data_IF_602125157481
#
_entry.id   IF_602125157481
#
_cell.length_a   1.000
_cell.length_b   1.000
_cell.length_c   1.000
_cell.angle_alpha   90.00
_cell.angle_beta   90.00
_cell.angle_gamma   90.00
#
_symmetry.space_group_name_H-M   'P 1'
#
loop_
_entity.id
_entity.type
_entity.pdbx_description
1 polymer ?
#
# COMPACT_ATOMS: atom_id res chain seq x y z
N UNK A 1 -48.54 -77.45 -21.14
CA UNK A 1 -47.53 -78.67 -20.26
C UNK A 1 -46.30 -77.75 -20.35
N UNK A 2 -46.01 -76.85 -19.51
CA UNK A 2 -44.55 -76.46 -18.79
C UNK A 2 -43.99 -75.49 -19.81
N UNK A 3 -43.62 -74.72 -19.46
CA UNK A 3 -42.90 -73.90 -17.71
C UNK A 3 -43.22 -72.38 -17.63
N UNK A 4 -43.59 -72.25 -16.41
CA UNK A 4 -42.49 -71.36 -15.44
C UNK A 4 -42.60 -69.76 -15.58
N UNK A 5 -42.49 -68.69 -15.20
CA UNK A 5 -42.50 -68.80 -13.69
C UNK A 5 -43.27 -67.54 -13.19
N UNK A 6 -43.85 -67.93 -12.03
CA UNK A 6 -43.57 -66.57 -10.21
C UNK A 6 -44.08 -65.50 -10.52
N UNK A 7 -44.74 -65.07 -10.19
CA UNK A 7 -45.13 -63.45 -8.91
C UNK A 7 -44.03 -62.94 -8.55
N UNK A 8 -44.52 -61.34 -9.01
CA UNK A 8 -44.86 -60.57 -7.38
C UNK A 8 -45.02 -58.80 -7.85
N UNK A 9 -46.01 -58.02 -7.80
CA UNK A 9 -46.35 -57.80 -7.65
C UNK A 9 -45.49 -56.59 -6.68
N UNK A 10 -45.09 -55.24 -7.31
CA UNK A 10 -44.90 -54.88 -5.91
C UNK A 10 -45.16 -53.05 -6.35
N UNK A 11 -45.85 -52.38 -5.33
CA UNK A 11 -46.65 -50.97 -5.79
C UNK A 11 -44.90 -50.33 -5.54
N UNK A 12 -44.42 -49.60 -6.88
CA UNK A 12 -43.50 -47.83 -6.16
C UNK A 12 -43.98 -46.92 -6.03
N UNK A 13 -44.23 -46.51 -4.30
CA UNK A 13 -44.24 -45.25 -3.95
C UNK A 13 -43.37 -43.91 -4.73
N UNK A 14 -44.31 -43.36 -5.63
CA UNK A 14 -42.82 -42.41 -6.05
C UNK A 14 -43.01 -41.30 -4.43
N UNK A 15 -41.73 -40.91 -4.04
CA UNK A 15 -41.30 -40.24 -2.87
C UNK A 15 -40.83 -39.46 -3.68
N UNK A 16 -41.92 -38.26 -3.73
CA UNK A 16 -41.02 -36.75 -4.31
C UNK A 16 -40.24 -36.03 -3.25
N UNK A 17 -38.74 -36.37 -3.36
CA UNK A 17 -37.85 -35.95 -2.56
C UNK A 17 -38.26 -34.44 -3.12
N UNK A 18 -38.44 -33.28 -2.34
CA UNK A 18 -37.98 -31.86 -2.72
C UNK A 18 -36.85 -31.45 -2.25
N UNK A 19 -35.81 -31.64 -3.00
CA UNK A 19 -34.66 -31.00 -3.03
C UNK A 19 -34.51 -29.62 -3.05
N UNK A 20 -34.90 -28.56 -2.15
CA UNK A 20 -34.59 -27.33 -1.89
C UNK A 20 -33.35 -27.18 -2.04
N UNK A 21 -33.09 -26.71 -3.44
CA UNK A 21 -31.55 -26.52 -4.09
C UNK A 21 -31.78 -25.01 -2.65
N UNK A 22 -30.99 -25.00 -2.14
CA UNK A 22 -30.98 -24.16 -1.17
C UNK A 22 -28.96 -23.55 -2.45
N UNK A 23 -29.90 -22.29 -3.14
CA UNK A 23 -28.99 -21.62 -4.16
C UNK A 23 -28.39 -20.72 -3.04
N UNK A 24 -27.20 -21.70 -2.94
CA UNK A 24 -26.10 -20.75 -2.29
C UNK A 24 -25.85 -19.47 -2.90
N UNK A 25 -26.53 -18.19 -2.50
CA UNK A 25 -25.85 -17.46 -2.88
C UNK A 25 -24.40 -17.47 -3.57
N UNK A 26 -24.23 -17.87 -4.36
CA UNK A 26 -22.29 -16.97 -5.30
C UNK A 26 -22.57 -15.42 -5.20
N UNK A 27 -22.36 -15.23 -3.89
CA UNK A 27 -21.66 -14.14 -3.82
C UNK A 27 -20.65 -13.87 -4.51
N UNK A 28 -20.94 -12.86 -5.60
CA UNK A 28 -20.35 -11.96 -6.69
C UNK A 28 -18.69 -12.05 -6.21
N UNK A 29 -17.89 -12.81 -6.42
CA UNK A 29 -16.75 -12.53 -5.89
C UNK A 29 -16.28 -11.48 -6.91
N UNK A 30 -15.95 -10.27 -6.40
CA UNK A 30 -15.41 -9.21 -6.95
C UNK A 30 -13.92 -9.53 -6.74
N UNK A 31 -13.24 -10.11 -7.89
CA UNK A 31 -11.92 -10.21 -8.28
C UNK A 31 -11.06 -8.73 -8.94
N UNK A 32 -10.45 -8.72 -8.75
CA UNK A 32 -9.74 -6.90 -9.40
C UNK A 32 -8.54 -6.55 -8.62
N UNK A 33 -8.18 -5.19 -8.63
CA UNK A 33 -7.13 -4.69 -7.40
C UNK A 33 -7.37 -2.90 -7.32
N UNK A 34 -6.37 -2.83 -6.91
CA UNK A 34 -6.45 -1.32 -6.03
C UNK A 34 -4.83 -0.91 -5.96
N UNK A 35 -4.66 0.16 -6.21
CA UNK A 35 -3.34 0.83 -5.80
C UNK A 35 -3.39 1.90 -4.62
N UNK A 36 -2.10 1.78 -4.02
CA UNK A 36 -1.57 3.46 -3.47
C UNK A 36 -0.37 3.97 -3.93
N UNK A 37 -0.51 5.01 -4.08
CA UNK A 37 0.66 5.79 -4.03
C UNK A 37 1.20 6.81 -3.27
N UNK A 38 1.85 6.48 -2.18
CA UNK A 38 1.73 7.18 -0.61
C UNK A 38 3.32 7.98 -0.92
N UNK A 39 3.39 9.02 -0.45
CA UNK A 39 4.11 10.05 0.02
C UNK A 39 4.38 10.50 2.04
N UNK A 40 5.28 11.17 2.41
CA UNK A 40 4.84 12.10 3.57
C UNK A 40 6.84 12.53 4.42
N UNK A 41 6.37 12.72 4.98
CA UNK A 41 7.69 13.71 5.77
C UNK A 41 8.53 14.77 4.61
N UNK A 42 7.47 15.29 3.91
CA UNK A 42 7.97 16.34 3.07
C UNK A 42 8.51 17.46 3.42
N UNK A 43 8.34 18.33 4.63
CA UNK A 43 8.83 19.11 4.86
C UNK A 43 8.84 20.34 4.55
N UNK A 44 8.24 20.63 3.45
CA UNK A 44 8.00 22.13 3.16
C UNK A 44 8.77 21.96 1.62
N UNK A 45 9.55 21.01 1.24
CA UNK A 45 10.31 20.65 -0.30
C UNK A 45 9.43 20.81 -1.11
N UNK A 46 9.76 21.73 -2.12
CA UNK A 46 9.58 21.96 -3.45
C UNK A 46 9.95 21.33 -4.73
N UNK A 47 10.84 21.57 -4.52
CA UNK A 47 12.14 21.15 -5.27
C UNK A 47 13.02 20.08 -5.14
N UNK A 48 14.05 19.66 -6.02
CA UNK A 48 14.74 18.81 -5.82
C UNK A 48 16.09 18.28 -4.80
N UNK A 49 16.48 18.05 -4.06
CA UNK A 49 17.44 18.26 -3.01
C UNK A 49 18.37 17.55 -3.70
N UNK A 50 19.32 17.82 -3.91
CA UNK A 50 20.78 17.42 -4.41
C UNK A 50 21.24 16.16 -3.59
N UNK A 51 21.75 15.57 -4.20
CA UNK A 51 22.35 14.63 -4.08
C UNK A 51 23.92 13.84 -4.50
N UNK A 52 24.69 13.41 -3.73
CA UNK A 52 26.13 12.75 -4.11
C UNK A 52 26.02 12.43 -5.50
N UNK A 53 24.82 11.81 -5.94
CA UNK A 53 25.12 11.61 -7.36
C UNK A 53 23.41 11.70 -7.74
N UNK A 54 23.33 12.95 -8.70
CA UNK A 54 22.40 13.34 -9.47
C UNK A 54 21.36 14.29 -7.94
N UNK A 55 20.08 14.67 -8.12
CA UNK A 55 18.79 15.07 -7.63
C UNK A 55 17.60 14.01 -7.14
N UNK A 56 17.16 14.07 -5.93
CA UNK A 56 15.97 13.45 -5.32
C UNK A 56 15.28 14.37 -5.57
N UNK A 57 13.59 13.75 -5.53
CA UNK A 57 12.16 14.80 -5.00
C UNK A 57 11.76 15.79 -6.29
N UNK A 58 11.16 16.80 -5.44
CA UNK A 58 10.71 17.78 -6.01
C UNK A 58 9.03 17.11 -6.48
N UNK A 59 8.33 18.74 -6.52
CA UNK A 59 6.82 18.33 -7.03
C UNK A 59 6.54 18.02 -7.82
N UNK A 60 7.44 18.74 -9.26
CA UNK A 60 6.84 18.52 -10.44
C UNK A 60 7.12 17.53 -11.21
N UNK A 61 8.52 16.53 -10.66
CA UNK A 61 8.86 15.05 -10.95
C UNK A 61 7.78 13.90 -10.54
N UNK A 62 7.70 14.08 -9.14
CA UNK A 62 6.45 13.57 -8.36
C UNK A 62 5.36 13.83 -9.52
N UNK A 63 4.89 14.77 -9.70
CA UNK A 63 3.36 15.19 -10.22
C UNK A 63 3.62 14.26 -11.75
N UNK A 64 4.74 14.36 -12.51
CA UNK A 64 4.82 13.38 -13.72
C UNK A 64 4.86 12.25 -13.72
N UNK A 65 5.13 11.28 -12.64
CA UNK A 65 5.30 10.20 -12.55
C UNK A 65 3.57 9.42 -12.08
N UNK A 66 3.38 10.55 -11.02
CA UNK A 66 1.74 9.93 -10.34
C UNK A 66 0.93 9.93 -11.58
N UNK A 67 1.25 11.05 -12.60
CA UNK A 67 0.42 11.44 -13.77
C UNK A 67 0.45 10.28 -14.86
N UNK A 68 1.56 9.54 -14.90
CA UNK A 68 1.88 8.72 -15.83
C UNK A 68 1.71 7.12 -15.24
N UNK A 69 1.78 6.95 -13.96
CA UNK A 69 0.78 6.01 -13.53
C UNK A 69 -0.62 6.33 -13.21
N UNK A 70 -1.29 7.16 -12.92
CA UNK A 70 -2.70 7.21 -13.23
C UNK A 70 -2.93 6.65 -14.81
N UNK A 71 -2.52 6.59 -15.73
CA UNK A 71 -2.40 6.20 -17.42
C UNK A 71 -2.64 4.55 -17.31
N UNK A 72 -2.38 3.83 -15.86
CA UNK A 72 -1.89 2.20 -15.66
C UNK A 72 -3.21 1.97 -14.92
N UNK A 73 -2.77 2.33 -13.58
CA UNK A 73 -3.30 1.84 -12.51
C UNK A 73 -4.53 2.23 -11.47
N UNK A 74 -5.05 3.67 -11.59
CA UNK A 74 -5.88 4.58 -11.00
C UNK A 74 -5.78 4.65 -9.47
N UNK A 75 -4.10 5.04 -9.18
CA UNK A 75 -3.70 4.80 -7.84
C UNK A 75 -4.93 5.62 -7.24
N UNK A 76 -4.72 5.03 -5.30
CA UNK A 76 -5.20 6.26 -4.54
C UNK A 76 -4.55 6.80 -4.07
N UNK A 77 -4.31 8.20 -3.85
CA UNK A 77 -2.90 9.16 -3.73
C UNK A 77 -3.05 9.74 -2.12
N UNK A 78 -2.25 9.67 -1.46
CA UNK A 78 -1.96 9.69 -0.07
C UNK A 78 -0.55 10.56 0.51
N UNK A 79 -1.06 11.24 1.60
CA UNK A 79 0.11 12.24 2.05
C UNK A 79 -0.08 11.78 3.47
N UNK A 80 1.00 10.82 4.45
CA UNK A 80 1.25 10.18 5.33
C UNK A 80 1.37 11.04 6.99
N UNK A 81 1.61 12.34 6.36
CA UNK A 81 1.87 13.75 7.04
C UNK A 81 3.22 14.12 7.56
N UNK A 82 3.61 15.15 8.06
CA UNK A 82 4.88 15.94 7.99
C UNK A 82 5.33 16.87 6.61
N UNK A 83 3.97 17.41 6.31
CA UNK A 83 4.09 18.11 5.05
C UNK A 83 4.38 19.50 5.00
N UNK A 84 4.32 20.19 5.89
CA UNK A 84 4.81 21.35 6.48
C UNK A 84 6.08 21.47 7.17
N UNK A 85 6.69 22.80 7.25
CA UNK A 85 7.82 23.29 7.98
C UNK A 85 7.59 24.61 7.90
N UNK A 86 8.27 25.22 9.45
CA UNK A 86 7.81 26.79 9.66
C UNK A 86 7.97 27.52 8.51
N UNK A 87 8.89 27.26 7.73
CA UNK A 87 9.25 28.60 6.62
C UNK A 87 8.55 27.91 5.32
N UNK A 88 7.73 26.91 5.24
CA UNK A 88 7.62 26.55 3.98
C UNK A 88 6.71 27.23 3.29
N UNK A 89 6.30 27.17 1.85
CA UNK A 89 5.48 28.07 1.13
C UNK A 89 4.32 27.02 1.13
N UNK A 90 3.58 27.21 2.45
CA UNK A 90 2.04 26.08 2.72
C UNK A 90 1.38 26.28 1.83
N UNK A 91 0.94 27.32 0.68
CA UNK A 91 0.28 27.66 0.10
C UNK A 91 0.44 27.05 -1.39
N UNK A 92 1.97 27.10 -2.06
CA UNK A 92 2.44 26.36 -2.79
C UNK A 92 2.60 25.07 -2.56
N UNK A 93 2.16 24.74 -1.88
CA UNK A 93 2.44 23.20 -1.38
C UNK A 93 1.02 22.62 -1.96
N UNK A 94 -0.17 23.29 -1.20
CA UNK A 94 -1.38 23.19 -1.40
C UNK A 94 -2.02 23.09 -2.84
N UNK A 95 -1.65 24.46 -3.64
CA UNK A 95 -2.01 23.96 -4.83
C UNK A 95 -1.29 23.23 -5.76
N UNK A 96 0.09 22.72 -5.46
CA UNK A 96 0.61 21.53 -6.08
C UNK A 96 -0.23 20.58 -6.04
N UNK A 97 -1.10 20.10 -4.60
CA UNK A 97 -1.17 18.68 -3.93
C UNK A 97 -2.70 18.60 -4.35
N UNK A 98 -3.44 20.00 -5.11
CA UNK A 98 -4.43 20.10 -5.39
C UNK A 98 -4.57 19.28 -7.09
N UNK A 99 -3.58 20.29 -7.53
CA UNK A 99 -2.95 19.98 -8.93
C UNK A 99 -2.43 18.40 -8.98
N UNK A 100 -1.79 17.64 -8.12
CA UNK A 100 -1.08 16.67 -8.51
C UNK A 100 -2.35 15.79 -8.28
N UNK A 101 -3.33 15.81 -7.63
CA UNK A 101 -4.75 14.91 -7.14
C UNK A 101 -4.56 14.26 -6.05
N UNK A 102 -4.09 14.71 -4.82
CA UNK A 102 -4.29 13.70 -3.73
C UNK A 102 -6.00 13.41 -3.03
N UNK A 103 -5.76 12.25 -2.90
CA UNK A 103 -7.02 11.90 -2.00
C UNK A 103 -7.37 12.15 -0.66
N UNK A 104 -5.92 12.25 0.00
CA UNK A 104 -6.12 12.31 1.36
C UNK A 104 -5.14 12.62 1.97
N UNK A 105 -4.56 13.76 2.84
CA UNK A 105 -3.50 14.03 3.88
C UNK A 105 -3.74 13.78 5.63
N UNK A 106 -3.09 13.30 6.15
CA UNK A 106 -2.90 12.81 7.47
C UNK A 106 -1.82 14.00 7.90
N UNK A 107 -2.91 14.99 9.08
CA UNK A 107 -2.27 15.82 9.73
C UNK A 107 -1.04 15.40 10.54
N UNK A 108 0.10 15.27 10.44
CA UNK A 108 1.48 14.91 11.45
C UNK A 108 1.80 16.15 12.51
N UNK A 109 2.36 15.76 13.22
CA UNK A 109 2.64 16.55 14.53
C UNK A 109 3.44 18.43 14.05
N UNK A 110 4.29 17.94 13.18
CA UNK A 110 4.82 19.58 12.31
C UNK A 110 4.43 19.83 11.68
N UNK A 111 3.13 19.76 10.97
CA UNK A 111 2.02 20.43 10.20
C UNK A 111 1.50 21.42 11.24
N UNK A 112 1.15 20.85 12.61
CA UNK A 112 0.54 21.71 13.62
C UNK A 112 1.60 22.64 13.97
N UNK A 113 2.34 22.86 13.92
CA UNK A 113 3.62 24.07 14.54
C UNK A 113 3.88 25.06 13.52
N UNK A 114 3.41 24.92 11.95
CA UNK A 114 3.69 26.17 11.31
C UNK A 114 3.06 26.98 11.75
N UNK A 115 3.73 28.43 11.20
CA UNK A 115 2.93 29.73 11.48
C UNK A 115 1.74 29.74 10.81
N UNK A 116 1.32 29.49 9.72
CA UNK A 116 0.28 29.81 9.18
C UNK A 116 -0.88 29.03 10.11
N UNK A 117 -2.06 29.20 9.89
CA UNK A 117 -3.00 28.71 10.44
C UNK A 117 -3.76 27.37 10.09
N UNK A 118 -3.31 26.18 10.50
CA UNK A 118 -3.88 24.56 9.84
C UNK A 118 -4.83 24.31 9.15
N UNK A 119 -6.13 25.36 9.83
CA UNK A 119 -7.04 25.48 9.02
C UNK A 119 -7.51 26.54 8.45
N UNK A 120 -6.79 27.62 7.98
CA UNK A 120 -6.42 28.36 6.92
C UNK A 120 -6.35 27.23 5.87
N UNK A 121 -5.32 26.92 5.90
CA UNK A 121 -4.41 25.73 4.74
C UNK A 121 -5.17 24.96 4.05
N UNK A 122 -5.86 24.17 5.09
CA UNK A 122 -7.03 22.79 5.26
C UNK A 122 -8.14 23.63 4.08
N UNK A 123 -8.60 24.74 3.99
CA UNK A 123 -9.46 25.62 3.37
C UNK A 123 -9.40 25.56 1.64
N UNK A 124 -7.53 25.55 1.68
CA UNK A 124 -7.34 25.70 0.45
C UNK A 124 -7.10 24.59 -0.76
N UNK A 125 -7.47 23.27 0.36
CA UNK A 125 -7.11 22.11 -0.50
C UNK A 125 -8.60 21.21 -1.07
N UNK A 126 -8.32 20.64 -2.52
CA UNK A 126 -9.13 20.23 -3.07
C UNK A 126 -9.85 18.86 -2.22
N UNK A 127 -8.92 18.24 -0.93
CA UNK A 127 -9.10 17.05 -0.39
C UNK A 127 -9.13 17.18 1.13
N UNK A 128 -9.28 15.79 1.88
CA UNK A 128 -9.21 16.53 2.67
C UNK A 128 -8.50 16.45 3.96
N UNK A 129 -7.98 17.12 5.07
CA UNK A 129 -7.09 16.80 6.24
C UNK A 129 -7.77 15.54 7.56
N UNK A 130 -7.13 14.93 7.34
CA UNK A 130 -7.54 13.43 8.07
C UNK A 130 -6.53 13.35 9.43
N UNK A 131 -7.54 13.12 10.74
CA UNK A 131 -6.85 12.35 11.84
C UNK A 131 -7.85 12.21 13.14
N UNK A 132 -7.45 11.05 13.56
CA UNK A 132 -7.93 10.16 14.47
C UNK A 132 -8.07 10.51 15.81
N UNK A 133 -7.08 11.32 15.80
CA UNK A 133 -6.22 11.56 17.16
C UNK A 133 -5.89 13.14 18.01
N UNK A 134 -6.28 13.58 17.05
CA UNK A 134 -6.11 14.77 17.21
C UNK A 134 -7.49 15.58 17.61
N UNK A 135 -7.05 16.22 19.13
CA UNK A 135 -8.15 16.82 19.69
C UNK A 135 -8.13 18.70 18.97
N UNK A 136 -8.77 19.04 19.50
CA UNK A 136 -8.94 20.71 19.81
C UNK A 136 -9.24 21.18 20.69
N UNK A 137 -8.53 22.14 21.71
CA UNK A 137 -8.20 21.97 23.04
C UNK A 137 -9.32 22.64 22.86
N UNK A 138 -9.92 23.74 22.89
CA UNK A 138 -11.20 25.16 22.77
C UNK A 138 -12.21 24.11 22.83
N UNK A 139 -12.68 23.00 22.34
CA UNK A 139 -13.91 22.45 21.79
C UNK A 139 -13.62 20.99 22.36
N UNK A 140 -13.05 20.53 22.56
CA UNK A 140 -13.19 18.96 23.00
C UNK A 140 -13.39 17.70 22.15
N UNK A 141 -13.23 18.55 20.83
CA UNK A 141 -13.51 17.70 19.96
C UNK A 141 -12.53 17.33 19.02
N UNK A 142 -13.03 16.39 17.92
CA UNK A 142 -11.25 16.12 16.80
C UNK A 142 -11.12 17.31 15.66
N UNK A 143 -10.35 17.79 15.89
CA UNK A 143 -10.14 18.74 15.17
C UNK A 143 -10.03 18.96 13.58
N UNK A 144 -9.68 17.60 12.86
CA UNK A 144 -9.95 17.20 11.40
C UNK A 144 -10.80 15.81 11.56
N UNK A 145 -11.08 15.60 10.39
CA UNK A 145 -11.80 14.84 9.85
C UNK A 145 -11.16 13.35 10.49
N UNK A 146 -11.95 12.54 10.70
CA UNK A 146 -11.33 10.93 11.62
C UNK A 146 -10.87 9.90 10.65
N UNK A 147 -11.59 10.24 9.31
CA UNK A 147 -11.48 9.06 8.09
C UNK A 147 -12.06 9.53 7.25
N UNK A 148 -11.27 8.34 6.23
CA UNK A 148 -12.12 8.62 4.96
C UNK A 148 -12.45 6.99 4.33
N UNK A 149 -13.63 6.73 3.43
CA UNK A 149 -13.37 5.67 2.84
C UNK A 149 -13.28 5.90 1.45
N UNK A 150 -12.79 5.27 1.10
CA UNK A 150 -12.91 5.62 -0.65
C UNK A 150 -12.95 4.05 -0.69
N UNK A 151 -14.06 4.34 -2.32
CA UNK A 151 -14.34 3.13 -3.63
C UNK A 151 -13.51 3.39 -4.65
N UNK A 152 -13.13 2.00 -4.52
CA UNK A 152 -12.16 1.61 -5.90
C UNK A 152 -12.26 0.54 -6.71
N UNK A 153 -12.56 0.18 -8.00
CA UNK A 153 -12.74 -1.01 -8.73
C UNK A 153 -13.42 -2.00 -7.56
N UNK A 154 -14.77 -1.70 -7.11
CA UNK A 154 -15.10 -2.62 -6.13
C UNK A 154 -15.71 -2.45 -5.02
N UNK A 155 -13.72 -2.50 -4.63
CA UNK A 155 -13.33 -2.24 -2.87
C UNK A 155 -13.91 -1.07 -2.16
N UNK A 156 -14.52 -1.14 -1.19
CA UNK A 156 -13.92 -0.30 -0.25
C UNK A 156 -13.38 -0.08 0.71
N UNK A 157 -12.15 0.44 0.92
CA UNK A 157 -10.68 0.74 1.49
C UNK A 157 -11.53 2.14 2.58
N UNK A 158 -11.55 1.85 4.00
CA UNK A 158 -10.93 3.15 5.24
C UNK A 158 -9.84 3.56 5.43
N UNK A 159 -9.61 4.58 5.23
CA UNK A 159 -7.80 5.51 5.76
C UNK A 159 -8.44 6.17 7.01
N UNK A 160 -7.42 6.34 7.82
CA UNK A 160 -7.26 6.85 9.05
C UNK A 160 -5.99 7.66 9.13
N UNK A 161 -6.21 8.54 10.03
CA UNK A 161 -4.84 9.27 10.14
C UNK A 161 -4.62 9.29 11.35
N UNK A 162 -3.33 9.10 12.16
CA UNK A 162 -2.70 8.93 13.66
C UNK A 162 -1.74 9.67 13.43
N UNK A 163 -1.38 10.19 14.29
CA UNK A 163 -0.36 11.11 14.95
C UNK A 163 0.77 10.98 16.29
N UNK A 164 1.47 10.63 16.53
CA UNK A 164 2.16 10.16 18.12
C UNK A 164 3.56 11.00 17.74
N UNK A 165 3.35 11.88 18.81
CA UNK A 165 4.44 12.99 19.55
C UNK A 165 3.55 13.93 20.31
N UNK A 166 4.20 14.04 21.92
CA UNK A 166 4.02 14.50 22.54
C UNK A 166 4.33 16.15 22.53
N UNK A 167 4.78 16.70 21.54
CA UNK A 167 5.33 18.15 21.22
C UNK A 167 3.97 18.96 21.60
N UNK A 168 4.57 19.48 22.98
CA UNK A 168 3.42 20.76 22.93
C UNK A 168 2.98 21.90 22.22
N UNK A 169 1.64 21.67 21.79
CA UNK A 169 0.66 22.44 21.41
C UNK A 169 -0.06 23.11 22.29
N UNK A 170 -0.18 24.63 21.93
CA UNK A 170 -1.21 25.31 22.48
C UNK A 170 -2.40 25.35 22.13
N UNK A 171 -3.22 24.89 20.49
CA UNK A 171 -4.21 24.65 20.11
C UNK A 171 -4.49 23.53 20.27
N UNK A 172 -4.06 22.10 20.34
CA UNK A 172 -4.31 20.81 19.90
C UNK A 172 -3.84 20.04 20.98
N UNK A 173 -4.16 18.88 21.36
CA UNK A 173 -3.97 17.79 21.79
C UNK A 173 -3.79 16.90 21.43
N UNK A 174 -2.63 15.62 20.98
CA UNK A 174 -2.89 14.74 20.51
C UNK A 174 -2.75 13.19 21.32
N UNK A 175 -4.04 13.09 21.47
CA UNK A 175 -4.22 11.34 22.21
C UNK A 175 -3.51 10.21 21.64
N UNK A 176 -3.87 9.39 22.99
CA UNK A 176 -3.20 8.03 22.04
C UNK A 176 -3.35 7.54 20.82
N UNK A 177 -2.25 7.55 20.08
CA UNK A 177 -2.49 6.67 19.16
C UNK A 177 -3.28 5.35 18.52
N UNK A 178 -2.81 4.52 19.73
CA UNK A 178 -3.07 3.20 19.98
C UNK A 178 -4.49 3.20 20.25
N UNK A 179 -5.15 3.38 20.99
CA UNK A 179 -6.55 3.87 21.50
C UNK A 179 -7.23 4.41 20.37
N UNK A 180 -6.91 5.78 19.97
CA UNK A 180 -7.83 6.28 18.66
C UNK A 180 -7.86 5.10 18.34
N UNK A 181 -6.98 4.79 17.08
CA UNK A 181 -6.43 3.96 15.95
C UNK A 181 -7.54 2.49 16.37
N UNK A 182 -7.67 1.92 17.01
CA UNK A 182 -8.50 0.71 17.32
C UNK A 182 -9.83 0.59 17.50
N UNK A 183 -10.20 1.92 18.32
CA UNK A 183 -11.95 2.91 18.32
C UNK A 183 -12.14 2.70 16.94
N UNK A 184 -11.38 3.84 16.18
CA UNK A 184 -11.57 3.74 14.46
C UNK A 184 -11.55 2.45 13.74
N UNK A 185 -10.89 1.75 13.94
CA UNK A 185 -10.90 0.66 12.13
C UNK A 185 -12.00 -0.29 12.92
N UNK A 186 -12.56 -1.02 14.25
CA UNK A 186 -13.45 -1.81 14.76
C UNK A 186 -14.65 -1.17 14.07
N UNK A 187 -14.51 0.97 14.33
CA UNK A 187 -16.09 1.33 13.41
C UNK A 187 -15.87 1.03 11.77
N UNK A 188 -14.94 0.90 11.11
CA UNK A 188 -14.38 0.86 9.85
C UNK A 188 -14.47 -0.45 9.45
N UNK A 189 -13.85 -1.76 10.16
CA UNK A 189 -14.55 -3.15 10.20
C UNK A 189 -15.85 -3.51 9.33
N UNK A 190 -16.91 -2.80 9.65
CA UNK A 190 -18.23 -2.65 9.68
C UNK A 190 -18.51 -2.37 8.12
N UNK A 191 -17.66 -1.42 7.52
CA UNK A 191 -18.28 -0.75 6.44
C UNK A 191 -17.44 -1.20 5.27
N UNK A 192 -16.14 -1.11 5.52
CA UNK A 192 -15.12 -1.48 4.77
C UNK A 192 -14.23 -2.66 4.54
N UNK A 193 -13.95 -3.37 3.37
CA UNK A 193 -12.92 -4.30 3.22
C UNK A 193 -11.76 -4.20 3.76
N UNK A 194 -10.74 -3.39 3.22
CA UNK A 194 -9.13 -3.17 3.45
C UNK A 194 -9.66 -1.29 4.13
N UNK A 195 -8.40 -1.87 5.19
CA UNK A 195 -8.17 -0.26 5.87
C UNK A 195 -6.76 -0.16 5.67
N UNK A 196 -6.21 1.12 5.61
CA UNK A 196 -5.19 2.04 5.56
C UNK A 196 -4.82 2.54 6.62
N UNK A 197 -3.77 2.75 7.82
CA UNK A 197 -3.66 4.14 8.08
C UNK A 197 -2.48 4.60 7.97
N UNK A 198 -2.95 5.95 7.95
CA UNK A 198 -1.19 6.94 7.39
C UNK A 198 -1.02 7.27 9.16
N UNK A 199 0.15 6.85 9.80
CA UNK A 199 0.76 7.50 10.69
C UNK A 199 1.96 7.89 10.86
N UNK A 200 2.12 9.07 11.50
CA UNK A 200 3.01 10.11 12.01
C UNK A 200 3.75 9.80 12.79
N UNK A 201 5.07 9.21 12.82
CA UNK A 201 5.36 8.94 13.95
C UNK A 201 6.48 8.06 14.01
N UNK A 202 7.37 7.33 14.84
CA UNK A 202 8.63 6.22 14.91
C UNK A 202 8.34 5.20 14.23
N UNK A 203 9.22 4.33 13.64
CA UNK A 203 9.05 3.23 13.39
C UNK A 203 8.75 1.88 14.40
N UNK A 204 9.74 2.03 15.39
CA UNK A 204 9.27 1.82 16.45
C UNK A 204 7.85 1.55 17.08
N UNK A 205 7.27 2.86 16.88
CA UNK A 205 5.82 2.75 17.38
C UNK A 205 5.49 2.36 16.02
N UNK A 206 5.39 2.29 15.22
CA UNK A 206 4.24 1.61 14.05
C UNK A 206 4.50 -0.24 14.20
N UNK A 207 5.46 -0.66 15.19
CA UNK A 207 5.39 -1.88 15.02
C UNK A 207 4.44 -2.10 16.62
N UNK A 208 4.44 -1.39 17.50
CA UNK A 208 4.07 -1.46 18.13
C UNK A 208 1.84 -1.19 18.19
N UNK A 209 1.99 -0.21 17.32
CA UNK A 209 0.24 0.11 16.49
C UNK A 209 0.24 -1.47 15.88
N UNK A 210 1.33 -2.55 15.17
CA UNK A 210 0.79 -3.07 14.45
C UNK A 210 0.10 -4.19 15.43
N UNK A 211 1.03 -4.77 16.39
CA UNK A 211 0.87 -5.45 17.32
C UNK A 211 -0.50 -5.39 17.85
N UNK A 212 -1.35 -3.99 17.60
CA UNK A 212 -2.56 -3.89 18.67
C UNK A 212 -3.81 -3.33 17.83
N UNK A 213 -3.48 -2.96 16.76
CA UNK A 213 -4.42 -2.50 15.46
C UNK A 213 -4.71 -3.90 14.46
N UNK A 214 -5.12 -4.78 14.99
CA UNK A 214 -5.40 -6.15 13.84
C UNK A 214 -6.19 -6.11 12.92
N UNK A 215 -7.26 -4.77 12.79
CA UNK A 215 -8.22 -4.74 11.68
C UNK A 215 -7.24 -3.83 10.66
N UNK A 216 -6.01 -3.57 10.65
CA UNK A 216 -5.48 -2.77 9.80
C UNK A 216 -4.46 -3.43 8.99
N UNK A 217 -4.92 -3.44 6.95
CA UNK A 217 -4.12 -3.86 6.44
C UNK A 217 -2.79 -3.32 6.19
N UNK A 218 -2.90 -2.31 6.08
CA UNK A 218 -1.43 -1.11 5.64
C UNK A 218 -1.66 -0.35 6.94
N UNK A 219 0.11 0.06 7.45
CA UNK A 219 0.10 1.17 8.05
C UNK A 219 1.23 1.81 7.04
N UNK A 220 1.38 2.91 6.33
CA UNK A 220 2.46 4.20 5.94
C UNK A 220 2.68 5.00 7.11
N UNK A 221 4.32 4.68 7.28
CA UNK A 221 4.76 6.02 8.44
C UNK A 221 5.93 7.24 7.57
N UNK A 222 5.30 8.04 8.17
CA UNK A 222 5.61 9.67 7.97
C UNK A 222 6.68 9.59 9.25
N UNK A 223 7.81 10.36 9.24
CA UNK A 223 8.94 10.38 10.69
C UNK A 223 10.06 9.44 10.58
N UNK A 224 9.49 8.41 10.24
CA UNK A 224 11.12 7.53 9.66
C UNK A 224 12.11 7.94 8.41
N UNK A 225 13.27 8.14 8.47
CA UNK A 225 13.84 8.76 7.23
C UNK A 225 14.82 7.58 6.62
N UNK A 226 14.95 5.90 7.18
CA UNK A 226 15.02 4.50 6.49
C UNK A 226 14.55 4.52 4.85
N UNK A 227 15.38 3.95 4.07
CA UNK A 227 14.85 3.79 2.68
C UNK A 227 14.18 2.20 3.20
N UNK A 228 12.66 1.99 3.06
CA UNK A 228 12.65 0.57 3.01
C UNK A 228 13.01 -0.45 2.20
N UNK A 229 12.92 -1.46 2.84
CA UNK A 229 13.67 -2.64 1.54
C UNK A 229 12.70 -3.67 1.86
N UNK A 230 12.79 -4.71 0.46
CA UNK A 230 12.01 -5.45 -0.21
C UNK A 230 12.68 -6.80 0.89
N UNK A 231 11.66 -7.15 2.51
CA UNK A 231 12.16 -8.23 2.77
C UNK A 231 11.19 -9.52 2.94
N UNK A 232 11.30 -9.98 3.39
CA UNK A 232 10.24 -11.08 3.58
C UNK A 232 9.55 -10.80 5.02
N UNK A 233 7.78 -10.80 4.60
CA UNK A 233 7.41 -10.32 5.91
C UNK A 233 6.90 -11.66 7.22
N UNK A 234 7.51 -11.57 7.88
CA UNK A 234 7.46 -12.63 8.87
C UNK A 234 6.21 -12.10 10.04
N UNK A 235 5.37 -13.09 10.02
CA UNK A 235 4.03 -12.13 11.13
C UNK A 235 2.76 -12.29 10.80
N UNK A 236 1.78 -12.36 11.13
CA UNK A 236 0.45 -11.66 11.26
C UNK A 236 0.16 -10.18 11.63
N UNK A 237 -1.00 -9.53 10.51
CA UNK A 237 -1.36 -8.39 11.27
C UNK A 237 -0.52 -7.31 9.32
N UNK A 238 -1.05 -6.05 9.85
CA UNK A 238 -0.78 -5.14 8.68
C UNK A 238 0.85 -5.02 8.16
N UNK A 239 1.08 -4.43 6.60
CA UNK A 239 1.85 -4.61 6.03
C UNK A 239 2.46 -2.97 6.59
N UNK A 240 3.79 -2.63 6.72
CA UNK A 240 4.52 -1.25 7.32
C UNK A 240 5.38 -0.90 6.40
N UNK A 241 5.01 0.28 5.61
CA UNK A 241 5.88 0.61 4.70
C UNK A 241 6.24 2.43 5.03
N UNK A 242 7.51 2.58 5.47
CA UNK A 242 8.02 3.97 5.66
C UNK A 242 8.17 4.53 4.35
N UNK A 243 7.76 5.80 4.07
CA UNK A 243 7.23 6.79 3.10
C UNK A 243 9.01 7.67 2.33
N UNK A 244 9.70 7.50 3.31
CA UNK A 244 10.92 8.10 3.11
C UNK A 244 10.86 9.86 4.03
N UNK A 245 11.55 10.89 3.12
CA UNK A 245 11.86 12.25 3.64
C UNK A 245 11.97 12.84 2.42
N UNK A 246 11.68 13.96 2.86
CA UNK A 246 11.88 15.36 2.01
C UNK A 246 10.87 15.42 0.59
N UNK A 247 10.18 13.93 0.34
CA UNK A 247 9.28 14.19 -1.08
C UNK A 247 10.25 13.80 -1.94
N UNK A 248 11.21 12.66 -1.49
CA UNK A 248 12.08 12.43 -2.34
C UNK A 248 12.07 10.84 -3.22
N UNK A 249 10.88 10.21 -2.73
CA UNK A 249 10.43 9.17 -3.30
C UNK A 249 8.78 8.96 -3.41
N UNK A 250 8.54 8.28 -3.95
CA UNK A 250 6.83 7.49 -3.49
C UNK A 250 7.11 6.02 -3.24
N UNK A 251 6.10 5.87 -2.23
CA UNK A 251 5.92 4.10 -2.19
C UNK A 251 4.48 4.01 -2.96
N UNK A 252 4.81 2.71 -3.80
CA UNK A 252 3.89 2.14 -4.84
C UNK A 252 3.12 0.99 -3.79
N UNK A 253 1.88 0.82 -3.80
CA UNK A 253 1.51 -0.44 -3.15
C UNK A 253 1.01 -1.35 -4.44
N UNK A 254 0.96 -2.27 -5.16
CA UNK A 254 -0.20 -2.65 -6.18
C UNK A 254 -0.94 -4.12 -5.42
N UNK A 255 -1.78 -4.51 -5.16
CA UNK A 255 -2.83 -5.11 -4.48
C UNK A 255 -3.77 -5.94 -5.68
N UNK A 256 -4.01 -7.32 -5.67
CA UNK A 256 -4.78 -7.69 -6.60
C UNK A 256 -5.35 -9.05 -5.79
N UNK A 257 -6.63 -9.08 -6.33
CA UNK A 257 -7.37 -9.36 -5.34
C UNK A 257 -7.96 -10.71 -5.86
N UNK A 258 -7.63 -11.64 -6.06
CA UNK A 258 -7.95 -13.18 -6.98
C UNK A 258 -9.24 -13.56 -5.84
N UNK A 259 -9.39 -14.02 -4.40
CA UNK A 259 -11.33 -14.11 -4.00
C UNK A 259 -11.13 -13.21 -2.34
N UNK A 260 -12.25 -12.74 -2.46
CA UNK A 260 -12.22 -11.98 -1.18
C UNK A 260 -12.00 -12.21 0.33
N UNK A 261 -11.93 -13.74 0.45
CA UNK A 261 -11.95 -13.97 1.48
C UNK A 261 -10.07 -14.83 1.99
N UNK A 262 -9.31 -14.77 0.45
CA UNK A 262 -8.17 -15.02 0.78
C UNK A 262 -7.34 -13.87 1.87
N UNK A 263 -6.39 -14.32 2.54
CA UNK A 263 -5.74 -13.60 2.94
C UNK A 263 -4.36 -12.78 2.00
N UNK A 264 -4.25 -11.39 1.76
CA UNK A 264 -3.11 -10.81 1.43
C UNK A 264 -1.88 -11.53 1.73
N UNK A 265 -0.90 -11.57 0.99
CA UNK A 265 0.63 -11.90 0.67
C UNK A 265 1.29 -10.87 -0.11
N UNK A 266 2.50 -10.32 0.95
CA UNK A 266 3.42 -9.71 0.01
C UNK A 266 4.37 -10.37 -0.79
N UNK A 267 4.67 -10.15 -2.29
CA UNK A 267 5.23 -10.73 -3.22
C UNK A 267 6.57 -10.63 -3.24
N UNK A 268 6.79 -9.19 -2.66
CA UNK A 268 7.39 -8.65 -3.37
C UNK A 268 8.79 -8.28 -3.73
N UNK A 269 9.05 -9.45 -2.05
CA UNK A 269 10.97 -10.04 -2.22
C UNK A 269 10.88 -11.34 -3.24
N UNK A 270 9.35 -12.54 -3.53
CA UNK A 270 9.86 -13.30 -4.55
C UNK A 270 10.13 -12.74 -5.52
N UNK A 271 9.28 -11.70 -6.43
CA UNK A 271 9.49 -11.25 -7.74
C UNK A 271 10.86 -10.21 -7.82
N UNK A 272 11.71 -9.64 -7.06
CA UNK A 272 12.79 -9.49 -6.96
C UNK A 272 13.85 -10.67 -7.24
N UNK A 273 13.28 -11.56 -6.57
CA UNK A 273 14.41 -12.41 -6.07
C UNK A 273 13.87 -13.50 -7.69
N UNK A 274 13.01 -13.76 -7.84
CA UNK A 274 12.99 -14.35 -9.56
C UNK A 274 13.57 -13.52 -10.42
N UNK A 275 12.95 -12.43 -10.51
CA UNK A 275 14.19 -11.86 -11.49
C UNK A 275 15.68 -11.34 -11.72
N UNK A 276 16.62 -11.85 -10.09
CA UNK A 276 17.86 -11.47 -9.63
C UNK A 276 17.98 -12.81 -10.39
N UNK A 277 17.56 -14.02 -10.10
CA UNK A 277 17.83 -15.16 -10.39
C UNK A 277 17.73 -15.57 -12.21
N UNK A 278 16.52 -14.91 -12.80
CA UNK A 278 16.53 -14.86 -14.49
C UNK A 278 17.49 -14.59 -14.76
N UNK A 279 17.84 -13.29 -14.58
CA UNK A 279 19.23 -12.04 -14.66
C UNK A 279 20.07 -12.68 -15.15
N UNK A 280 20.52 -13.56 -13.66
CA UNK A 280 22.01 -14.28 -13.28
C UNK A 280 21.96 -15.64 -13.84
N UNK A 281 21.19 -16.44 -14.24
CA UNK A 281 20.92 -17.50 -15.70
C UNK A 281 21.61 -16.97 -16.61
N UNK A 282 20.66 -15.75 -17.71
CA UNK A 282 20.89 -15.34 -18.37
C UNK A 282 22.20 -14.92 -18.61
N UNK A 283 22.85 -13.78 -17.41
CA UNK A 283 24.37 -13.42 -17.82
C UNK A 283 25.48 -14.98 -17.68
N UNK A 284 25.02 -15.70 -17.01
CA UNK A 284 25.76 -16.95 -17.09
C UNK A 284 25.96 -17.95 -18.51
N UNK A 285 24.80 -17.93 -19.12
CA UNK A 285 24.29 -18.60 -20.47
C UNK A 285 25.41 -17.48 -21.68
N UNK A 286 25.16 -16.17 -21.46
CA UNK A 286 25.83 -15.17 -22.35
C UNK A 286 25.47 -15.24 -23.51
N UNK A 287 23.85 -15.55 -23.88
CA UNK A 287 23.56 -16.22 -25.22
C UNK A 287 23.91 -17.05 -26.01
N UNK A 288 24.64 -18.29 -25.43
CA UNK A 288 25.35 -19.59 -26.17
C UNK A 288 24.05 -20.24 -27.09
N UNK A 289 24.24 -21.12 -28.31
CA UNK A 289 23.53 -21.93 -28.45
C UNK A 289 23.29 -23.23 -27.97
N UNK A 290 23.57 -23.42 -26.56
CA UNK A 290 24.13 -24.77 -25.60
C UNK A 290 23.65 -24.52 -24.24
N UNK A 291 22.72 -25.25 -23.67
CA UNK A 291 22.51 -25.07 -22.63
C UNK A 291 23.11 -24.96 -21.67
N UNK A 292 22.75 -24.33 -20.30
CA UNK A 292 23.90 -23.56 -19.03
C UNK A 292 24.79 -25.50 -19.18
N UNK A 293 24.04 -26.22 -18.93
CA UNK A 293 23.83 -27.82 -18.05
C UNK A 293 25.07 -28.43 -19.29
N UNK A 294 25.22 -28.24 -20.71
CA UNK A 294 26.13 -28.59 -21.37
C UNK A 294 27.62 -27.58 -21.26
N UNK A 295 27.07 -25.95 -21.34
CA UNK A 295 28.44 -25.42 -21.46
C UNK A 295 29.28 -25.71 -20.10
N UNK A 296 28.51 -26.05 -18.77
CA UNK A 296 29.10 -26.16 -17.81
C UNK A 296 29.42 -28.18 -17.25
N UNK A 297 29.23 -28.56 -18.26
CA UNK A 297 29.30 -30.04 -18.11
C UNK A 297 30.45 -30.80 -17.67
N UNK A 298 31.33 -30.21 -17.80
CA UNK A 298 32.99 -30.37 -17.44
C UNK A 298 33.23 -30.04 -15.67
N UNK A 299 32.32 -29.14 -15.00
CA UNK A 299 32.89 -28.13 -13.82
C UNK A 299 31.50 -29.00 -13.15
N UNK A 300 31.97 -29.69 -11.99
CA UNK A 300 31.12 -30.22 -11.27
C UNK A 300 30.48 -29.12 -10.14
N UNK A 301 31.35 -27.80 -9.85
CA UNK A 301 30.80 -26.81 -9.06
C UNK A 301 30.09 -25.84 -9.35
N UNK A 302 30.76 -25.20 -10.71
CA UNK A 302 29.31 -24.91 -11.61
C UNK A 302 28.31 -25.31 -11.80
N UNK A 303 28.02 -26.86 -12.28
CA UNK A 303 26.64 -27.41 -12.74
C UNK A 303 25.97 -27.83 -11.11
N UNK A 304 26.52 -27.78 -9.78
CA UNK A 304 25.67 -27.97 -8.62
C UNK A 304 25.19 -26.60 -8.36
N UNK A 305 25.77 -25.88 -8.91
CA UNK A 305 25.37 -24.10 -8.66
C UNK A 305 23.72 -23.70 -8.98
N UNK A 306 24.33 -24.10 -10.82
CA UNK A 306 23.02 -23.96 -11.36
C UNK A 306 22.02 -24.88 -11.38
N UNK A 307 22.16 -26.20 -10.81
CA UNK A 307 21.40 -26.74 -10.16
C UNK A 307 20.39 -26.04 -9.23
N UNK A 308 21.07 -25.53 -8.14
CA UNK A 308 20.60 -25.25 -6.71
C UNK A 308 19.59 -24.01 -7.06
N UNK A 309 20.38 -23.10 -8.63
CA UNK A 309 19.97 -21.92 -8.64
C UNK A 309 18.80 -22.31 -9.78
N UNK A 310 18.39 -23.02 -10.44
CA UNK A 310 17.02 -22.98 -11.27
C UNK A 310 16.03 -24.09 -10.25
N UNK A 311 16.64 -24.56 -9.32
CA UNK A 311 15.21 -25.07 -8.12
C UNK A 311 14.94 -24.17 -7.37
N UNK A 312 15.52 -23.23 -7.00
CA UNK A 312 15.28 -21.86 -6.40
C UNK A 312 14.52 -21.08 -7.30
N UNK A 313 14.58 -20.69 -8.35
CA UNK A 313 13.90 -20.34 -9.41
C UNK A 313 12.38 -20.88 -9.85
N UNK A 314 12.04 -22.17 -9.63
CA UNK A 314 11.39 -22.99 -9.30
C UNK A 314 9.80 -22.79 -8.35
N UNK A 315 11.14 -23.20 -7.12
CA UNK A 315 10.24 -22.85 -5.46
C UNK A 315 9.69 -21.81 -5.72
N UNK A 316 10.11 -20.51 -6.16
CA UNK A 316 10.07 -19.25 -6.32
C UNK A 316 8.42 -18.58 -7.05
N UNK A 317 8.17 -19.55 -8.15
CA UNK A 317 7.80 -19.24 -9.35
C UNK A 317 6.46 -19.91 -8.56
N UNK A 318 6.70 -21.66 -8.18
CA UNK A 318 5.44 -22.09 -7.47
C UNK A 318 4.25 -20.92 -6.08
N UNK A 319 5.75 -20.76 -5.72
CA UNK A 319 5.38 -19.75 -4.16
C UNK A 319 4.33 -18.55 -5.17
N UNK A 320 4.82 -18.13 -6.51
CA UNK A 320 4.04 -16.74 -6.80
C UNK A 320 2.99 -17.25 -7.18
N UNK A 321 2.56 -18.36 -8.02
CA UNK A 321 1.55 -18.92 -8.88
C UNK A 321 0.34 -19.44 -7.48
N UNK A 322 0.85 -19.89 -6.33
CA UNK A 322 0.13 -20.12 -5.26
C UNK A 322 -0.43 -18.70 -4.21
N UNK A 323 -0.45 -18.05 -4.52
CA UNK A 323 -0.57 -16.50 -4.24
C UNK A 323 -1.82 -15.59 -4.43
N UNK A 324 -3.07 -16.08 -3.78
CA UNK A 324 -4.74 -15.89 -4.63
C UNK A 324 -4.62 -14.29 -4.36
N UNK A 325 -4.34 -13.75 -3.81
CA UNK A 325 -4.33 -12.06 -2.96
C UNK A 325 -2.61 -11.68 -2.62
N UNK A 326 -2.54 -10.68 -3.47
CA UNK A 326 -1.21 -10.35 -3.65
C UNK A 326 -0.99 -9.11 -3.30
N UNK A 327 0.16 -8.67 -3.00
CA UNK A 327 0.30 -7.01 -2.16
C UNK A 327 1.89 -7.13 -3.01
N UNK A 328 2.34 -6.07 -3.68
CA UNK A 328 3.03 -6.24 -4.59
C UNK A 328 3.98 -3.84 -3.97
N UNK A 329 4.96 -4.01 -4.03
CA UNK A 329 5.74 -2.77 -2.82
C UNK A 329 6.78 -2.64 -3.69
N UNK A 330 6.90 -1.06 -3.99
CA UNK A 330 8.09 -0.70 -4.70
C UNK A 330 8.26 0.35 -4.32
N UNK A 331 9.55 1.19 -3.94
CA UNK A 331 10.22 2.34 -3.25
C UNK A 331 10.57 3.11 -4.22
N UNK A 332 10.25 4.27 -5.15
CA UNK A 332 10.17 4.84 -6.41
C UNK A 332 11.58 5.65 -6.32
N UNK A 333 12.54 6.17 -6.00
CA UNK A 333 13.19 6.98 -6.05
C UNK A 333 12.69 8.38 -7.29
N UNK A 334 12.04 9.53 -6.60
CA UNK A 334 12.32 10.68 -7.55
C UNK A 334 13.44 10.97 -8.67
N UNK A 335 13.74 10.78 -9.18
CA UNK A 335 15.56 10.77 -9.84
C UNK A 335 15.11 11.94 -10.48
N UNK A 336 16.70 12.63 -11.19
CA UNK A 336 16.50 13.32 -12.10
C UNK A 336 16.23 12.69 -13.80
N UNK A 337 15.92 11.27 -13.79
CA UNK A 337 15.47 10.50 -14.82
C UNK A 337 13.95 10.71 -15.18
N UNK A 338 13.24 11.38 -14.21
CA UNK A 338 12.21 11.96 -14.34
C UNK A 338 11.87 13.06 -14.86
N UNK A 339 11.16 13.48 -15.85
CA UNK A 339 11.20 14.83 -16.81
C UNK A 339 9.78 15.72 -15.26
N UNK A 340 10.28 17.07 -15.59
CA UNK A 340 9.60 18.48 -14.73
C UNK A 340 8.24 18.78 -15.24
N UNK A 341 6.80 18.65 -14.26
CA UNK A 341 5.83 19.00 -14.52
C UNK A 341 5.97 20.54 -14.89
N UNK A 342 5.86 21.08 -15.91
CA UNK A 342 5.45 22.35 -15.88
C UNK A 342 4.69 23.34 -15.32
N UNK A 343 3.46 22.71 -15.21
CA UNK A 343 2.21 23.18 -14.84
C UNK A 343 3.23 22.94 -13.21
N UNK A 344 3.03 22.12 -12.77
CA UNK A 344 3.70 22.63 -10.80
C UNK A 344 4.89 23.92 -11.33
N UNK A 345 5.56 23.80 -12.16
CA UNK A 345 6.86 24.57 -12.30
C UNK A 345 6.53 26.05 -12.17
N UNK A 346 5.48 26.17 -12.88
CA UNK A 346 4.54 27.51 -13.05
C UNK A 346 3.79 27.97 -11.85
N UNK A 347 3.37 26.97 -10.72
CA UNK A 347 2.91 27.45 -9.73
C UNK A 347 3.97 27.77 -8.24
N UNK A 348 5.29 27.09 -8.54
CA UNK A 348 6.58 26.77 -7.22
C UNK A 348 7.04 28.19 -7.51
N UNK A 349 7.21 28.85 -9.51
CA UNK A 349 8.34 29.98 -9.41
C UNK A 349 7.32 30.76 -9.67
#
# INVERSE_FOLDING_TARGET
LVSDNMWKKKIFLFAISFIISFSCDEKNVVSGGFSFLVTGNVQGELYPKKMLRGSLGGLARRSTYINKARMNISPIILDAGNLFADNANSTALIKCYNEIGYDAFNVGVEDLSIKDDIKRIEKLADFPFISSNIMDKKSGKLAFKPYMIIKKNGFKIGIIGLSNNNKHNTKYTITDPVSAGQKMLKTLAKKTRYQAVMFNGSYEQSIQLKETLKEADFIFVSGHKEIPRKTRTYGNGAFIYNVGEYGQSIVSIEINIGHVDSSLKDISMLLEREKFIDETLELLHGGASISLEEMYSGNYNMTERIKRIKLELQLTREELEKAVNTVEFDFIPLSDFINEDEKIKSIIN
#
